data_IF_489524404396
#
_entry.id   IF_489524404396
#
_cell.length_a   1.000
_cell.length_b   1.000
_cell.length_c   1.000
_cell.angle_alpha   90.00
_cell.angle_beta   90.00
_cell.angle_gamma   90.00
#
_symmetry.space_group_name_H-M   'P 1'
#
loop_
_entity.id
_entity.type
_entity.pdbx_description
1 polymer ?
#
# COMPACT_ATOMS: atom_id res chain seq x y z
N UNK A 1 14.55 -33.23 68.68
CA UNK A 1 14.44 -31.66 69.42
C UNK A 1 16.15 -31.45 69.24
N UNK A 2 17.00 -30.94 68.39
CA UNK A 2 18.07 -30.74 68.53
C UNK A 2 18.44 -28.98 68.87
N UNK A 3 18.82 -29.38 70.09
CA UNK A 3 19.20 -27.98 71.54
C UNK A 3 20.30 -26.88 69.86
N UNK A 4 19.51 -25.61 69.74
CA UNK A 4 20.63 -25.09 69.72
C UNK A 4 20.87 -24.05 70.93
N UNK A 5 21.61 -24.57 71.41
CA UNK A 5 22.21 -23.61 72.83
C UNK A 5 23.06 -23.07 72.15
N UNK A 6 23.65 -21.73 72.62
CA UNK A 6 24.70 -20.63 72.45
C UNK A 6 24.63 -20.11 71.19
N UNK A 7 24.43 -19.13 70.38
CA UNK A 7 24.41 -18.44 69.38
C UNK A 7 24.47 -16.81 70.51
N UNK A 8 25.35 -16.61 71.73
CA UNK A 8 25.91 -15.92 71.94
C UNK A 8 26.68 -14.93 70.99
N UNK A 9 26.21 -13.48 71.58
CA UNK A 9 26.97 -12.44 71.22
C UNK A 9 28.98 -12.80 70.92
N UNK A 10 28.86 -12.50 69.90
CA UNK A 10 30.25 -12.91 69.60
C UNK A 10 30.73 -13.44 68.40
N UNK A 11 29.98 -14.33 67.49
CA UNK A 11 30.11 -15.26 66.60
C UNK A 11 30.45 -14.61 65.40
N UNK A 12 30.42 -13.59 64.87
CA UNK A 12 30.89 -13.10 63.79
C UNK A 12 29.51 -13.27 62.98
N UNK A 13 28.59 -14.08 63.04
CA UNK A 13 27.21 -14.48 61.77
C UNK A 13 26.48 -13.01 62.22
N UNK A 14 26.77 -12.83 60.80
CA UNK A 14 25.52 -11.34 60.64
C UNK A 14 24.27 -12.14 60.38
N UNK A 15 23.63 -11.99 61.56
CA UNK A 15 22.19 -12.33 61.55
C UNK A 15 21.76 -11.72 60.28
N UNK A 16 21.59 -10.85 59.55
CA UNK A 16 21.14 -10.19 58.80
C UNK A 16 21.14 -10.96 57.33
N UNK A 17 22.75 -11.13 57.17
CA UNK A 17 23.00 -12.30 55.99
C UNK A 17 22.28 -13.21 55.97
N UNK A 18 21.96 -14.17 56.95
CA UNK A 18 21.05 -15.24 57.35
C UNK A 18 19.78 -14.99 57.09
N UNK A 19 19.42 -14.20 57.65
CA UNK A 19 17.57 -13.39 57.03
C UNK A 19 17.42 -13.07 56.03
N UNK A 20 18.53 -12.41 54.92
CA UNK A 20 18.76 -12.09 53.68
C UNK A 20 18.67 -12.81 53.07
N UNK A 21 19.47 -14.36 53.60
CA UNK A 21 19.58 -15.78 53.09
C UNK A 21 17.97 -16.73 52.89
N UNK A 22 17.39 -15.87 53.93
CA UNK A 22 16.16 -17.22 54.36
C UNK A 22 15.23 -16.91 53.70
N UNK A 23 14.99 -14.79 53.24
CA UNK A 23 14.06 -14.14 52.50
C UNK A 23 14.37 -14.42 50.94
N UNK A 24 15.70 -14.35 50.43
CA UNK A 24 15.95 -14.31 48.94
C UNK A 24 15.79 -16.47 48.70
N UNK A 25 15.99 -17.16 49.46
CA UNK A 25 15.62 -18.38 49.39
C UNK A 25 14.21 -18.90 48.91
N UNK A 26 13.10 -18.29 50.12
CA UNK A 26 12.03 -18.16 49.90
C UNK A 26 11.21 -17.47 48.92
N UNK A 27 11.77 -15.99 48.85
CA UNK A 27 11.47 -15.45 47.01
C UNK A 27 11.68 -16.43 45.49
N UNK A 28 13.27 -16.63 45.91
CA UNK A 28 13.33 -17.79 44.55
C UNK A 28 12.43 -19.08 44.26
N UNK A 29 11.87 -19.70 45.32
CA UNK A 29 11.26 -20.58 45.51
C UNK A 29 9.78 -20.28 44.74
N UNK A 30 9.61 -18.95 45.46
CA UNK A 30 8.06 -18.51 44.92
C UNK A 30 8.30 -18.09 43.32
N UNK A 31 9.45 -16.74 42.73
CA UNK A 31 9.42 -16.53 41.45
C UNK A 31 9.65 -18.17 40.51
N UNK A 32 10.54 -19.31 40.64
CA UNK A 32 10.52 -20.03 40.09
C UNK A 32 9.43 -20.94 39.64
N UNK A 33 8.24 -20.48 40.33
CA UNK A 33 6.96 -21.18 40.73
C UNK A 33 5.61 -20.50 39.64
N UNK A 34 6.01 -19.03 39.57
CA UNK A 34 5.53 -17.68 38.42
C UNK A 34 5.86 -18.21 37.25
N UNK A 35 7.29 -18.36 37.49
CA UNK A 35 8.12 -18.57 36.13
C UNK A 35 7.85 -19.61 35.20
N UNK A 36 7.88 -20.62 35.78
CA UNK A 36 7.50 -22.20 35.39
C UNK A 36 6.41 -21.81 34.59
N UNK A 37 5.13 -21.53 35.33
CA UNK A 37 3.58 -20.89 34.72
C UNK A 37 3.90 -19.85 33.42
N UNK A 38 4.13 -18.90 33.75
CA UNK A 38 4.68 -17.81 32.75
C UNK A 38 5.56 -18.38 31.41
N UNK A 39 6.39 -19.15 31.73
CA UNK A 39 6.77 -19.93 30.20
C UNK A 39 5.83 -21.15 29.78
N UNK A 40 4.71 -21.84 30.64
CA UNK A 40 3.95 -22.93 30.26
C UNK A 40 3.21 -22.28 28.90
N UNK A 41 2.45 -20.67 29.78
CA UNK A 41 1.43 -20.01 29.19
C UNK A 41 1.93 -19.61 27.92
N UNK A 42 3.17 -18.87 27.72
CA UNK A 42 4.03 -18.36 26.97
C UNK A 42 3.99 -19.36 25.44
N UNK A 43 4.54 -20.53 25.65
CA UNK A 43 4.12 -21.57 25.15
C UNK A 43 3.40 -21.55 24.56
N UNK A 44 2.22 -22.51 25.70
CA UNK A 44 0.97 -22.72 24.65
C UNK A 44 0.27 -21.15 24.05
N UNK A 45 0.03 -20.34 24.10
CA UNK A 45 0.25 -18.80 23.67
C UNK A 45 0.82 -18.88 21.82
N UNK A 46 2.22 -19.14 22.31
CA UNK A 46 2.58 -19.27 20.52
C UNK A 46 2.12 -20.56 19.72
N UNK A 47 2.14 -21.79 20.87
CA UNK A 47 1.30 -22.73 19.69
C UNK A 47 -0.07 -22.60 19.72
N UNK A 48 -0.75 -21.70 20.19
CA UNK A 48 -2.04 -21.32 19.80
C UNK A 48 -2.12 -20.30 17.79
N UNK A 49 -1.08 -19.32 18.46
CA UNK A 49 -0.52 -18.50 17.81
C UNK A 49 -0.37 -19.45 16.13
N UNK A 50 0.92 -20.73 16.04
CA UNK A 50 1.00 -21.32 14.83
C UNK A 50 -0.01 -22.04 14.45
N UNK A 51 -1.08 -22.90 15.59
CA UNK A 51 -2.25 -23.15 14.92
C UNK A 51 -3.33 -22.12 14.29
N UNK A 52 -3.35 -20.85 14.59
CA UNK A 52 -4.29 -19.84 13.89
C UNK A 52 -3.23 -19.09 12.80
N UNK A 53 -2.12 -19.07 12.67
CA UNK A 53 -1.91 -18.55 11.33
C UNK A 53 -2.18 -19.89 10.49
N UNK A 54 -1.96 -21.42 10.42
CA UNK A 54 -2.10 -22.71 9.72
C UNK A 54 -3.56 -22.16 9.46
N UNK A 55 -4.33 -22.32 10.61
CA UNK A 55 -6.09 -22.31 10.15
C UNK A 55 -5.95 -21.33 9.04
N UNK A 56 -5.85 -19.70 9.05
CA UNK A 56 -6.26 -18.80 8.36
C UNK A 56 -5.00 -19.23 7.11
N UNK A 57 -3.97 -19.50 6.83
CA UNK A 57 -3.29 -19.61 5.29
C UNK A 57 -4.37 -20.74 4.68
N UNK A 58 -4.78 -22.39 5.63
CA UNK A 58 -6.02 -23.08 4.91
C UNK A 58 -7.10 -22.65 4.23
N UNK A 59 -7.36 -21.59 5.11
CA UNK A 59 -9.02 -20.53 4.61
C UNK A 59 -9.04 -19.89 3.95
N UNK A 60 -7.52 -19.02 3.69
CA UNK A 60 -6.79 -18.45 2.30
C UNK A 60 -7.11 -19.27 1.28
N UNK A 61 -6.61 -19.93 1.04
CA UNK A 61 -6.22 -21.47 0.20
C UNK A 61 -7.94 -21.91 -0.46
N UNK A 62 -8.46 -22.04 0.52
CA UNK A 62 -9.68 -22.66 0.62
C UNK A 62 -10.48 -21.43 -0.56
N UNK A 63 -10.52 -20.37 0.54
CA UNK A 63 -11.56 -19.33 -0.32
C UNK A 63 -11.09 -18.73 -2.00
N UNK A 64 -9.68 -19.07 -2.22
CA UNK A 64 -9.09 -18.49 -3.37
C UNK A 64 -9.57 -19.82 -4.29
N UNK A 65 -9.72 -21.32 -3.83
CA UNK A 65 -10.26 -22.32 -4.84
C UNK A 65 -11.93 -22.06 -4.67
N UNK A 66 -12.11 -21.60 -4.15
CA UNK A 66 -13.58 -21.69 -4.07
C UNK A 66 -14.19 -20.32 -5.06
N UNK A 67 -13.45 -19.36 -5.34
CA UNK A 67 -13.83 -18.42 -6.32
C UNK A 67 -13.76 -19.23 -7.87
N UNK A 68 -15.01 -19.23 -8.52
CA UNK A 68 -15.50 -19.56 -9.62
C UNK A 68 -14.77 -18.83 -10.31
N UNK A 69 -14.52 -17.44 -10.39
CA UNK A 69 -13.57 -16.91 -11.71
C UNK A 69 -12.54 -16.94 -11.77
N UNK A 70 -11.78 -18.09 -11.19
CA UNK A 70 -10.34 -18.36 -11.19
C UNK A 70 -10.24 -19.80 -12.03
N UNK A 71 -11.38 -20.66 -11.93
CA UNK A 71 -11.91 -21.34 -13.36
C UNK A 71 -12.26 -21.25 -14.56
N UNK A 72 -12.61 -19.85 -14.75
CA UNK A 72 -13.30 -19.31 -16.24
C UNK A 72 -12.36 -18.13 -16.73
N UNK A 73 -10.98 -18.39 -15.99
CA UNK A 73 -10.17 -17.72 -16.52
C UNK A 73 -9.84 -17.65 -17.75
N UNK A 74 -9.54 -16.72 -18.72
CA UNK A 74 -9.36 -17.06 -20.30
C UNK A 74 -7.97 -16.46 -20.48
N UNK A 75 -7.34 -16.92 -20.95
CA UNK A 75 -5.84 -16.93 -21.48
C UNK A 75 -6.35 -16.74 -22.88
N UNK A 76 -5.53 -15.21 -23.55
CA UNK A 76 -5.25 -15.19 -24.45
C UNK A 76 -3.94 -15.06 -25.39
N UNK A 77 -3.82 -15.72 -26.32
CA UNK A 77 -2.78 -15.82 -26.96
C UNK A 77 -2.62 -14.81 -28.34
N UNK A 78 -1.58 -13.69 -28.24
CA UNK A 78 -1.77 -13.43 -29.19
C UNK A 78 -0.51 -13.51 -30.68
N UNK A 79 -0.20 -14.89 -30.22
CA UNK A 79 0.82 -14.98 -30.86
C UNK A 79 2.35 -14.18 -31.24
N UNK A 80 2.32 -13.58 -30.70
CA UNK A 80 3.77 -12.79 -30.38
C UNK A 80 3.42 -11.19 -31.63
N UNK A 81 2.38 -10.78 -31.29
CA UNK A 81 2.46 -9.34 -31.85
C UNK A 81 2.19 -8.59 -30.62
N UNK A 82 2.95 -7.64 -30.87
CA UNK A 82 3.43 -6.35 -29.64
C UNK A 82 2.43 -5.23 -29.91
N UNK A 83 1.88 -5.45 -31.11
CA UNK A 83 0.94 -3.85 -31.56
C UNK A 83 -0.51 -4.05 -31.08
N UNK A 84 -0.76 -4.81 -30.47
CA UNK A 84 -2.06 -4.93 -30.09
C UNK A 84 -2.19 -5.92 -28.77
N UNK A 85 -2.37 -5.31 -27.79
CA UNK A 85 -2.70 -6.18 -26.46
C UNK A 85 -4.13 -6.55 -26.28
N UNK A 86 -4.60 -7.46 -26.22
CA UNK A 86 -6.03 -8.06 -25.90
C UNK A 86 -5.76 -8.96 -24.45
N UNK A 87 -7.12 -8.65 -24.26
CA UNK A 87 -7.68 -9.55 -22.32
C UNK A 87 -8.37 -9.84 -23.19
N UNK A 88 -9.34 -11.07 -21.99
CA UNK A 88 -10.46 -11.72 -22.04
C UNK A 88 -10.85 -11.67 -20.70
N UNK A 89 -12.70 -11.53 -20.48
CA UNK A 89 -13.57 -11.26 -19.40
C UNK A 89 -13.72 -12.83 -19.36
N UNK A 90 -14.09 -13.10 -17.92
CA UNK A 90 -14.51 -14.55 -17.59
C UNK A 90 -15.70 -15.14 -18.52
N UNK A 91 -16.51 -14.41 -19.03
CA UNK A 91 -17.78 -14.25 -20.21
C UNK A 91 -17.44 -14.21 -21.85
N UNK A 92 -16.05 -13.68 -21.57
CA UNK A 92 -15.68 -14.03 -23.20
C UNK A 92 -16.02 -15.56 -23.85
N UNK A 93 -16.46 -15.73 -25.38
CA UNK A 93 -15.78 -16.92 -26.05
C UNK A 93 -14.96 -17.34 -26.59
N UNK A 94 -15.05 -18.61 -26.33
CA UNK A 94 -13.59 -19.13 -26.73
C UNK A 94 -13.62 -19.22 -28.08
N UNK A 95 -13.09 -19.01 -28.47
CA UNK A 95 -12.50 -18.75 -30.03
C UNK A 95 -11.29 -18.05 -30.61
N UNK A 96 -10.88 -18.28 -32.06
CA UNK A 96 -9.98 -17.37 -32.77
C UNK A 96 -10.37 -16.16 -33.11
N UNK A 97 -9.87 -15.20 -33.59
CA UNK A 97 -10.52 -13.97 -33.61
C UNK A 97 -9.07 -13.42 -34.79
N UNK A 98 -9.39 -12.72 -35.79
CA UNK A 98 -8.64 -12.63 -36.86
C UNK A 98 -8.50 -10.75 -36.26
N UNK A 99 -7.70 -9.73 -35.94
CA UNK A 99 -7.54 -8.66 -35.66
C UNK A 99 -6.73 -7.47 -36.76
N UNK A 100 -7.34 -6.92 -37.95
CA UNK A 100 -6.57 -6.39 -38.34
C UNK A 100 -6.91 -4.56 -38.16
N UNK A 101 -5.70 -4.31 -38.02
CA UNK A 101 -5.11 -2.54 -37.04
C UNK A 101 -5.12 -1.80 -38.53
N UNK A 102 -6.14 -0.87 -38.92
CA UNK A 102 -6.37 -0.24 -40.22
C UNK A 102 -5.56 1.22 -39.69
N UNK A 103 -6.04 1.81 -38.55
CA UNK A 103 -5.10 3.46 -38.62
C UNK A 103 -5.30 3.10 -37.08
N UNK A 104 -4.21 3.77 -36.03
CA UNK A 104 -3.98 4.35 -34.65
C UNK A 104 -4.67 5.37 -34.43
N UNK A 105 -5.30 6.01 -33.34
CA UNK A 105 -6.31 6.45 -32.69
C UNK A 105 -4.93 7.93 -32.19
N UNK A 106 -4.98 9.38 -33.00
CA UNK A 106 -3.84 9.90 -32.95
C UNK A 106 -4.55 11.27 -31.72
N UNK A 107 -3.80 11.74 -31.44
CA UNK A 107 -3.93 13.38 -30.59
C UNK A 107 -4.02 14.13 -31.63
N UNK A 108 -5.15 15.17 -31.61
CA UNK A 108 -4.98 16.53 -32.54
C UNK A 108 -3.79 17.20 -31.64
N UNK A 109 -3.35 18.01 -32.32
CA UNK A 109 -2.36 19.11 -32.01
C UNK A 109 -2.52 20.50 -32.66
N UNK A 110 -2.73 21.42 -32.33
CA UNK A 110 -3.15 22.71 -32.96
C UNK A 110 -1.83 23.61 -32.73
N UNK A 111 -1.29 23.91 -33.91
CA UNK A 111 0.00 24.92 -33.63
C UNK A 111 -0.42 26.31 -34.10
N UNK A 112 -0.62 27.17 -32.76
CA UNK A 112 -0.68 29.02 -33.68
C UNK A 112 0.32 29.31 -34.75
N UNK A 113 -0.36 30.00 -35.42
CA UNK A 113 0.75 30.59 -36.97
C UNK A 113 0.72 32.14 -36.83
N UNK A 114 1.30 33.12 -36.76
CA UNK A 114 1.04 34.71 -37.01
C UNK A 114 0.83 35.16 -35.99
N UNK A 115 0.67 34.90 -34.95
CA UNK A 115 0.56 35.84 -33.54
C UNK A 115 0.66 37.26 -33.48
N UNK A 116 -0.20 37.94 -32.90
CA UNK A 116 -0.36 39.38 -32.55
C UNK A 116 0.03 39.76 -31.53
N UNK A 117 0.72 40.99 -31.17
CA UNK A 117 0.19 41.27 -30.32
C UNK A 117 -1.37 42.15 -29.90
N UNK A 118 -1.25 42.85 -29.07
CA UNK A 118 -2.57 43.87 -28.63
C UNK A 118 -2.42 45.15 -29.10
N UNK A 119 -1.62 45.10 -30.43
CA UNK A 119 -1.11 46.52 -31.07
C UNK A 119 -1.49 45.69 -32.89
N UNK A 120 -1.98 44.87 -33.10
CA UNK A 120 -1.75 44.32 -34.57
C UNK A 120 0.02 44.18 -34.79
N UNK A 121 1.34 44.12 -34.13
CA UNK A 121 2.06 43.88 -34.49
C UNK A 121 2.56 42.67 -34.13
N UNK A 122 3.54 42.13 -35.38
CA UNK A 122 4.10 40.43 -34.82
C UNK A 122 4.27 40.43 -33.71
N UNK A 123 3.93 38.89 -32.93
CA UNK A 123 4.42 39.01 -31.48
C UNK A 123 5.83 39.00 -31.58
N UNK A 124 6.69 39.23 -30.61
CA UNK A 124 8.26 38.55 -30.61
C UNK A 124 8.59 38.39 -29.39
N UNK A 125 7.78 38.75 -28.23
CA UNK A 125 7.89 37.94 -26.81
C UNK A 125 6.74 37.30 -26.10
N UNK A 126 6.72 36.35 -25.58
CA UNK A 126 5.74 35.39 -24.98
C UNK A 126 5.08 36.20 -23.90
N UNK A 127 5.64 36.94 -22.89
CA UNK A 127 5.12 37.84 -22.14
C UNK A 127 4.40 38.95 -22.38
N UNK A 128 3.99 39.49 -23.92
CA UNK A 128 3.39 40.24 -24.26
C UNK A 128 1.74 39.93 -24.39
N UNK A 129 0.95 41.08 -24.07
CA UNK A 129 -0.58 40.65 -24.24
C UNK A 129 -1.28 40.87 -25.80
N UNK A 130 -1.94 39.61 -26.08
CA UNK A 130 -2.08 39.46 -27.42
C UNK A 130 -3.70 40.40 -27.16
N UNK A 131 -4.36 40.55 -26.33
CA UNK A 131 -5.75 41.07 -26.05
C UNK A 131 -6.65 40.11 -25.07
N UNK A 132 -7.64 40.76 -24.46
CA UNK A 132 -8.72 39.50 -23.45
C UNK A 132 -9.83 39.03 -24.43
N UNK A 133 -9.95 38.35 -23.92
CA UNK A 133 -12.05 37.73 -24.65
C UNK A 133 -12.44 36.22 -24.10
N UNK A 134 -13.29 35.74 -24.82
CA UNK A 134 -13.67 34.32 -24.28
C UNK A 134 -13.14 33.57 -25.45
N UNK A 135 -12.39 32.45 -25.05
CA UNK A 135 -12.22 31.40 -26.09
C UNK A 135 -12.58 30.55 -25.25
N UNK A 136 -13.74 29.97 -26.24
CA UNK A 136 -14.69 29.21 -26.62
C UNK A 136 -14.00 27.82 -27.17
N UNK A 137 -13.58 26.94 -26.42
CA UNK A 137 -12.97 25.49 -26.75
C UNK A 137 -14.08 23.98 -27.23
N UNK A 138 -14.14 23.46 -28.16
CA UNK A 138 -14.90 22.60 -28.51
C UNK A 138 -14.51 20.94 -28.85
N UNK A 139 -14.68 19.97 -28.17
CA UNK A 139 -13.64 18.82 -28.16
C UNK A 139 -14.84 17.77 -29.02
N UNK A 140 -14.86 17.41 -30.12
CA UNK A 140 -16.43 16.88 -30.95
C UNK A 140 -17.65 16.76 -30.65
N UNK A 141 -18.26 15.58 -29.96
CA UNK A 141 -19.57 15.48 -29.43
C UNK A 141 -19.64 16.07 -27.93
N UNK A 142 -18.51 16.24 -27.17
CA UNK A 142 -18.29 17.07 -25.50
C UNK A 142 -18.73 18.46 -25.68
N UNK A 143 -19.61 18.94 -24.65
CA UNK A 143 -19.79 19.75 -24.26
C UNK A 143 -18.89 20.91 -24.45
N UNK A 144 -19.12 21.89 -25.48
CA UNK A 144 -17.68 23.17 -25.21
C UNK A 144 -17.78 23.62 -24.07
N UNK A 145 -16.48 24.79 -23.69
CA UNK A 145 -16.36 25.16 -22.23
C UNK A 145 -15.37 26.77 -22.89
N UNK A 146 -15.62 27.88 -22.10
CA UNK A 146 -15.34 28.78 -22.38
C UNK A 146 -14.19 29.28 -21.47
N UNK A 147 -13.01 29.98 -21.41
CA UNK A 147 -12.29 30.65 -20.89
C UNK A 147 -12.10 32.16 -20.46
N UNK A 148 -12.14 32.85 -20.17
CA UNK A 148 -12.37 33.78 -19.82
C UNK A 148 -11.16 34.22 -20.01
N UNK A 149 -10.38 35.56 -20.66
CA UNK A 149 -9.07 35.96 -20.24
C UNK A 149 -8.94 37.31 -20.33
N UNK A 150 -8.96 37.36 -19.25
CA UNK A 150 -8.27 39.08 -18.81
C UNK A 150 -7.47 39.96 -20.16
N UNK A 151 -7.68 41.13 -20.24
CA UNK A 151 -6.62 41.58 -21.05
C UNK A 151 -5.15 41.97 -20.25
N UNK A 152 -5.00 42.11 -19.11
CA UNK A 152 -3.94 42.22 -18.24
C UNK A 152 -3.21 40.72 -18.04
N UNK A 153 -3.62 40.08 -18.48
CA UNK A 153 -3.44 38.45 -18.42
C UNK A 153 -3.69 37.46 -19.58
N UNK A 154 -3.14 38.30 -20.38
CA UNK A 154 -3.34 37.93 -22.13
C UNK A 154 -1.81 37.05 -22.42
N UNK A 155 -1.16 37.21 -22.08
CA UNK A 155 0.24 36.57 -22.72
C UNK A 155 0.31 34.90 -23.27
N UNK A 156 1.03 34.86 -23.97
CA UNK A 156 0.94 32.90 -24.13
C UNK A 156 1.44 32.20 -22.49
N UNK A 157 2.54 32.92 -21.59
CA UNK A 157 2.80 32.14 -20.62
C UNK A 157 1.43 32.26 -19.66
N UNK A 158 0.41 32.49 -19.75
CA UNK A 158 -0.40 32.56 -18.84
C UNK A 158 -1.79 31.41 -19.07
#
# INVERSE_FOLDING_TARGET
MASISSLGVGSGIDLQSLVDGLVSAERAIAEAGLNRREVQAAERLSAFGLIKSAVSEFNGALTSLGDIATFQKRTVDTGGSEEVSVSASVDAALGSFTVDVLNTGAAQLLVGSGLLDSGGAALTNASTNIGGGTLTIGQGAQPSFNVEIDATASSLND
#
